data_IF_977208231327
#
_entry.id   IF_977208231327
#
_cell.length_a   1.000
_cell.length_b   1.000
_cell.length_c   1.000
_cell.angle_alpha   90.00
_cell.angle_beta   90.00
_cell.angle_gamma   90.00
#
_symmetry.space_group_name_H-M   'P 1'
#
loop_
_entity.id
_entity.type
_entity.pdbx_description
1 polymer ?
#
# COMPACT_ATOMS: atom_id res chain seq x y z
N UNK A 1 1.49 -15.28 -20.25
CA UNK A 1 0.35 -15.43 -19.47
C UNK A 1 0.52 -14.47 -18.08
N UNK A 2 -0.90 -13.23 -18.63
CA UNK A 2 -0.73 -11.60 -18.28
C UNK A 2 -1.46 -12.62 -16.76
N UNK A 3 -1.18 -12.18 -15.55
CA UNK A 3 -1.71 -12.96 -14.21
C UNK A 3 -2.54 -11.87 -13.76
N UNK A 4 -2.70 -10.19 -13.75
CA UNK A 4 -3.40 -9.21 -13.60
C UNK A 4 -3.27 -8.42 -14.17
N UNK A 5 -4.42 -7.73 -14.75
CA UNK A 5 -4.71 -6.04 -15.75
C UNK A 5 -4.75 -4.89 -14.70
N UNK A 6 -4.89 -5.11 -13.40
CA UNK A 6 -5.07 -3.67 -12.52
C UNK A 6 -3.97 -3.77 -11.49
N UNK A 7 -3.53 -3.04 -10.96
CA UNK A 7 -2.96 -2.95 -9.78
C UNK A 7 -2.73 -1.77 -8.35
N UNK A 8 -3.14 -1.80 -7.28
CA UNK A 8 -2.99 -1.25 -6.49
C UNK A 8 -1.73 -0.72 -6.20
N UNK A 9 -1.50 0.70 -5.95
CA UNK A 9 0.11 1.27 -5.45
C UNK A 9 -0.04 2.39 -4.54
N UNK A 10 0.45 2.31 -3.52
CA UNK A 10 0.39 3.62 -2.84
C UNK A 10 1.77 4.60 -2.79
N UNK A 11 1.46 5.53 -2.85
CA UNK A 11 2.89 6.34 -3.45
C UNK A 11 3.25 6.89 -1.80
N UNK A 12 4.71 6.40 -1.36
CA UNK A 12 4.83 6.73 0.61
C UNK A 12 5.20 8.25 0.09
N UNK A 13 5.00 8.89 1.66
CA UNK A 13 5.31 10.22 1.96
C UNK A 13 6.37 10.27 3.26
N UNK A 14 6.51 9.33 3.67
CA UNK A 14 7.37 8.56 4.91
C UNK A 14 7.97 7.51 5.52
N UNK A 15 8.45 7.10 3.91
CA UNK A 15 8.86 5.89 4.11
C UNK A 15 10.33 5.66 4.94
N UNK A 16 10.49 4.86 5.74
CA UNK A 16 11.23 4.63 6.70
C UNK A 16 11.96 3.97 7.50
N UNK A 17 11.96 3.79 8.58
CA UNK A 17 12.47 2.58 9.50
C UNK A 17 11.45 2.77 9.86
N UNK A 18 11.00 1.69 10.60
CA UNK A 18 9.06 1.69 11.60
C UNK A 18 9.35 0.36 12.74
N UNK A 19 9.53 1.11 14.09
CA UNK A 19 10.32 0.70 15.42
C UNK A 19 9.10 -0.37 15.76
N UNK A 20 8.13 0.00 15.22
CA UNK A 20 7.11 -0.95 15.56
C UNK A 20 6.83 -2.40 14.79
N UNK A 21 7.53 -2.56 13.52
CA UNK A 21 7.39 -3.24 12.53
C UNK A 21 9.01 -4.34 13.11
N UNK A 22 9.79 -3.63 13.52
CA UNK A 22 11.09 -3.87 13.33
C UNK A 22 11.58 -4.93 14.77
N UNK A 23 10.57 -5.02 15.33
CA UNK A 23 10.50 -6.13 15.95
C UNK A 23 10.10 -7.55 15.47
N UNK A 24 9.70 -7.60 14.34
CA UNK A 24 9.38 -8.84 14.00
C UNK A 24 9.03 -9.15 12.33
N UNK A 25 10.15 -7.64 11.83
CA UNK A 25 10.22 -7.58 9.94
C UNK A 25 12.08 -8.17 10.55
N UNK A 26 12.39 -9.19 10.06
CA UNK A 26 13.41 -9.17 9.91
C UNK A 26 14.16 -8.27 8.79
N UNK A 27 13.46 -8.03 7.28
CA UNK A 27 13.67 -6.97 6.63
C UNK A 27 14.34 -5.67 7.16
N UNK A 28 13.89 -5.19 8.30
CA UNK A 28 14.08 -3.61 8.53
C UNK A 28 14.95 -3.69 9.82
N UNK A 29 15.98 -2.88 9.18
CA UNK A 29 17.35 -2.77 9.78
C UNK A 29 17.11 -0.83 10.38
N UNK A 30 17.93 -1.24 11.85
CA UNK A 30 18.15 0.38 12.52
C UNK A 30 18.86 0.77 12.27
N UNK A 31 18.21 2.05 11.33
CA UNK A 31 19.52 3.30 10.74
C UNK A 31 18.56 4.49 10.63
N UNK A 32 19.19 5.61 10.32
CA UNK A 32 18.62 6.68 9.66
C UNK A 32 19.11 6.61 8.35
N UNK A 33 18.22 6.31 7.08
CA UNK A 33 19.09 6.55 5.71
C UNK A 33 18.18 7.79 5.11
N UNK A 34 19.16 9.40 5.34
CA UNK A 34 18.28 10.61 4.82
C UNK A 34 17.74 10.38 3.21
N UNK A 35 18.19 9.45 2.88
CA UNK A 35 17.94 9.66 1.15
C UNK A 35 16.42 7.80 1.05
N UNK A 36 16.03 7.76 2.30
CA UNK A 36 15.04 6.46 2.64
C UNK A 36 14.20 6.88 1.18
N UNK A 37 13.42 7.44 1.92
CA UNK A 37 12.65 8.12 1.37
C UNK A 37 12.00 8.51 -0.03
N UNK A 38 13.58 9.29 -0.45
CA UNK A 38 13.70 10.22 -1.98
C UNK A 38 14.24 8.77 -2.99
N UNK A 39 15.07 7.41 -2.26
CA UNK A 39 14.88 6.70 -3.27
C UNK A 39 13.99 5.60 -3.54
N UNK A 40 13.04 5.35 -2.37
CA UNK A 40 11.57 5.04 -2.63
C UNK A 40 10.75 5.52 -3.26
N UNK A 41 10.42 6.48 -3.52
CA UNK A 41 10.21 7.51 -4.43
C UNK A 41 10.32 7.39 -5.63
N UNK A 42 11.62 7.52 -6.23
CA UNK A 42 12.16 7.41 -7.31
C UNK A 42 12.19 6.05 -8.02
N UNK A 43 12.14 4.94 -6.76
CA UNK A 43 12.05 3.20 -7.16
C UNK A 43 10.47 3.30 -7.91
N UNK A 44 9.46 3.49 -7.01
CA UNK A 44 8.70 3.76 -6.62
C UNK A 44 7.98 4.01 -8.49
N UNK A 45 8.14 5.34 -8.95
CA UNK A 45 8.06 5.91 -10.09
C UNK A 45 8.55 5.35 -11.16
N UNK A 46 9.91 4.91 -11.08
CA UNK A 46 10.36 3.91 -12.25
C UNK A 46 9.77 2.29 -12.39
N UNK A 47 8.67 1.70 -11.26
CA UNK A 47 8.71 0.71 -11.39
C UNK A 47 6.73 0.79 -11.60
N UNK A 48 5.97 1.93 -11.72
CA UNK A 48 4.83 2.48 -12.74
C UNK A 48 5.14 2.74 -14.13
N UNK A 49 6.34 3.13 -13.85
CA UNK A 49 6.36 3.39 -15.68
C UNK A 49 6.89 2.21 -16.28
N UNK A 50 7.41 0.81 -16.01
CA UNK A 50 7.81 -0.17 -15.92
C UNK A 50 6.38 -0.99 -16.30
N UNK A 51 5.58 -1.15 -15.27
CA UNK A 51 4.28 -1.73 -15.16
C UNK A 51 3.03 -1.12 -16.34
N UNK A 52 3.23 0.21 -16.75
CA UNK A 52 2.69 0.97 -17.85
C UNK A 52 3.20 0.63 -18.97
N UNK A 53 4.30 0.37 -18.92
CA UNK A 53 5.03 0.07 -20.87
C UNK A 53 4.50 -1.67 -21.09
N UNK A 54 4.45 -2.10 -20.15
CA UNK A 54 3.58 -3.53 -20.26
C UNK A 54 2.04 -4.20 -20.13
N UNK A 55 1.62 -2.55 -20.54
CA UNK A 55 -0.30 -2.77 -19.92
C UNK A 55 -0.77 -3.22 -18.71
N UNK A 56 -0.13 -2.96 -17.83
CA UNK A 56 -0.81 -2.88 -16.48
C UNK A 56 -1.01 -1.43 -16.03
N UNK A 57 -2.45 -1.59 -15.51
CA UNK A 57 -3.67 -0.65 -15.19
C UNK A 57 -3.07 -0.04 -13.83
N UNK A 58 -1.91 0.80 -13.27
CA UNK A 58 -1.46 0.91 -12.07
C UNK A 58 -2.86 1.92 -11.64
N UNK A 59 -3.57 1.83 -10.16
CA UNK A 59 -4.07 2.41 -9.74
C UNK A 59 -3.33 3.09 -8.32
N UNK A 60 -2.67 4.51 -8.74
CA UNK A 60 -1.71 5.34 -7.68
C UNK A 60 -2.70 6.09 -6.45
N UNK A 61 -2.30 5.69 -5.32
CA UNK A 61 -3.24 7.10 -4.44
C UNK A 61 -1.91 7.15 -3.70
N UNK A 62 -1.94 8.61 -3.58
CA UNK A 62 -1.03 9.15 -2.84
C UNK A 62 -0.92 9.03 -0.95
N UNK A 63 -0.02 8.35 -0.08
CA UNK A 63 -0.42 8.76 1.46
C UNK A 63 -0.50 10.08 2.17
N UNK A 64 -0.62 10.01 3.07
CA UNK A 64 -0.87 11.54 3.31
C UNK A 64 0.70 11.32 4.51
N UNK A 65 1.08 12.69 5.25
CA UNK A 65 2.22 12.91 6.25
C UNK A 65 1.25 12.70 7.78
N UNK A 66 0.02 12.60 7.74
CA UNK A 66 -0.45 12.36 8.99
C UNK A 66 -1.64 11.64 8.64
N UNK A 67 -1.85 10.47 9.29
CA UNK A 67 -0.66 10.03 10.35
C UNK A 67 0.28 9.57 9.97
N UNK A 68 1.51 9.37 10.64
CA UNK A 68 2.72 8.57 10.39
C UNK A 68 2.70 7.04 9.87
N UNK A 69 2.84 7.07 8.86
CA UNK A 69 2.46 5.20 8.49
C UNK A 69 4.05 5.13 7.29
N UNK A 70 4.86 4.29 7.74
CA UNK A 70 5.94 4.23 6.95
C UNK A 70 5.89 3.55 6.38
N UNK A 71 5.35 1.93 6.72
CA UNK A 71 5.14 1.18 5.91
C UNK A 71 3.45 1.28 4.71
N UNK A 72 3.12 2.24 4.46
CA UNK A 72 2.01 2.27 3.71
C UNK A 72 2.05 2.09 2.13
N UNK A 73 3.41 2.01 1.66
CA UNK A 73 3.28 1.58 0.53
C UNK A 73 3.28 0.29 0.17
N UNK A 74 2.96 -0.86 0.91
CA UNK A 74 2.20 -1.79 1.39
C UNK A 74 1.04 -2.49 1.59
N UNK A 75 0.27 -1.97 0.53
CA UNK A 75 -1.19 -1.99 0.94
C UNK A 75 -1.72 -3.58 0.79
N UNK A 76 -0.66 -4.65 0.33
CA UNK A 76 -1.31 -6.06 0.19
C UNK A 76 -1.03 -6.62 1.62
N UNK A 77 -0.75 -5.67 2.69
CA UNK A 77 -0.67 -6.47 4.09
C UNK A 77 -2.05 -6.30 4.86
N UNK A 78 -2.78 -4.78 4.55
CA UNK A 78 -4.34 -4.56 5.23
C UNK A 78 -5.05 -4.91 4.08
N UNK A 79 -5.20 -4.74 2.60
CA UNK A 79 -6.52 -4.86 2.05
C UNK A 79 -5.91 -6.32 0.88
N UNK A 80 -7.24 -7.00 0.53
CA UNK A 80 -7.20 -7.58 -1.13
C UNK A 80 -8.23 -7.83 -1.68
N UNK A 81 -8.41 -8.07 -3.02
CA UNK A 81 -9.27 -8.14 -3.87
C UNK A 81 -9.52 -9.43 -4.55
N UNK A 82 -11.03 -10.16 -4.71
CA UNK A 82 -11.12 -11.17 -5.08
C UNK A 82 -12.22 -11.04 -6.42
N UNK A 83 -12.62 -12.60 -6.82
CA UNK A 83 -13.36 -12.16 -7.61
C UNK A 83 -14.98 -11.76 -7.18
N UNK A 84 -15.62 -11.37 -8.33
CA UNK A 84 -16.96 -11.19 -7.67
C UNK A 84 -17.30 -9.07 -6.64
N UNK A 85 -15.82 -8.58 -7.24
CA UNK A 85 -15.93 -7.32 -6.45
C UNK A 85 -16.15 -6.82 -4.95
N UNK A 86 -14.86 -8.35 -4.47
CA UNK A 86 -15.18 -8.02 -3.13
C UNK A 86 -13.51 -7.61 -2.48
N UNK A 87 -14.02 -6.75 -1.60
CA UNK A 87 -12.30 -6.26 -0.74
C UNK A 87 -12.36 -7.07 0.36
N UNK A 88 -11.66 -7.25 0.86
CA UNK A 88 -10.81 -7.88 2.25
C UNK A 88 -10.42 -7.13 3.16
N UNK A 89 -10.47 -6.29 4.43
CA UNK A 89 -9.68 -5.66 4.57
C UNK A 89 -9.30 -6.50 6.25
N UNK A 90 -7.79 -6.65 6.41
CA UNK A 90 -7.30 -7.62 7.53
C UNK A 90 -6.53 -6.51 9.12
N UNK A 91 -7.00 -7.29 10.03
CA UNK A 91 -6.44 -6.40 11.01
C UNK A 91 -4.76 -6.73 10.85
N UNK A 92 -4.30 -5.22 11.55
CA UNK A 92 -2.80 -5.17 11.51
C UNK A 92 -2.56 -5.11 13.23
N UNK A 93 -1.03 -6.48 12.83
CA UNK A 93 -0.69 -6.02 14.51
C UNK A 93 0.09 -4.87 14.78
N UNK A 94 0.94 -4.29 14.19
CA UNK A 94 1.64 -3.14 14.49
C UNK A 94 0.44 -1.82 14.93
N UNK A 95 0.35 -0.87 15.29
CA UNK A 95 -0.54 0.10 15.89
C UNK A 95 -0.90 1.27 14.90
N UNK A 96 0.76 1.80 14.21
CA UNK A 96 0.92 2.51 13.05
C UNK A 96 0.18 2.09 11.77
N UNK A 97 -0.20 0.42 11.40
CA UNK A 97 0.13 0.12 10.13
C UNK A 97 -1.52 -0.34 10.43
N UNK A 98 -2.41 -0.03 11.35
CA UNK A 98 -3.88 0.02 11.42
C UNK A 98 -4.09 1.16 10.58
N UNK A 99 -2.99 2.25 10.44
CA UNK A 99 -3.38 3.44 10.52
C UNK A 99 -3.67 3.90 8.80
N UNK A 100 -2.57 2.87 8.32
CA UNK A 100 -2.55 2.73 6.59
C UNK A 100 -3.90 2.48 6.08
N UNK A 101 -5.18 2.07 7.04
CA UNK A 101 -6.16 2.02 6.14
C UNK A 101 -7.14 3.09 6.34
N UNK A 102 -6.75 4.05 4.96
CA UNK A 102 -6.83 5.21 4.75
C UNK A 102 -8.19 5.32 4.06
N UNK A 103 -9.39 6.35 4.33
CA UNK A 103 -10.75 6.06 3.70
C UNK A 103 -10.82 6.38 2.44
N UNK A 104 -10.08 7.38 1.92
CA UNK A 104 -9.29 7.94 0.52
C UNK A 104 -8.60 7.08 -0.54
N UNK A 105 -7.53 5.37 0.11
CA UNK A 105 -7.32 5.11 -1.15
C UNK A 105 -8.40 3.89 -1.21
N UNK A 106 -9.29 3.57 -0.11
CA UNK A 106 -11.15 2.69 -0.86
C UNK A 106 -11.55 3.78 -1.54
N UNK A 107 -12.02 5.05 -1.63
CA UNK A 107 -12.97 5.88 -2.42
C UNK A 107 -11.93 5.97 -3.52
N UNK A 108 -10.82 6.07 -3.50
CA UNK A 108 -10.20 5.54 -5.39
C UNK A 108 -10.00 4.27 -5.71
N UNK A 109 -10.16 3.43 -5.25
CA UNK A 109 -11.23 2.12 -5.89
C UNK A 109 -12.22 2.03 -6.23
N UNK A 110 -13.00 2.35 -5.48
CA UNK A 110 -14.85 2.55 -5.38
C UNK A 110 -15.22 3.60 -6.38
N UNK A 111 -14.19 4.56 -6.69
CA UNK A 111 -14.45 5.41 -8.19
C UNK A 111 -13.64 4.77 -9.40
N UNK A 112 -13.22 3.59 -9.34
CA UNK A 112 -12.62 2.89 -10.46
C UNK A 112 -13.81 1.69 -11.17
N UNK A 113 -13.67 1.33 -9.90
CA UNK A 113 -13.95 -0.17 -10.12
C UNK A 113 -15.30 -0.56 -9.12
N UNK A 114 -16.35 -1.50 -9.54
CA UNK A 114 -17.42 -1.66 -9.28
C UNK A 114 -16.88 -2.58 -7.40
N UNK A 115 -17.40 -2.57 -6.48
CA UNK A 115 -16.97 -3.39 -5.32
C UNK A 115 -18.97 -3.53 -4.98
N UNK A 116 -19.08 -4.96 -5.02
CA UNK A 116 -20.25 -5.69 -4.53
C UNK A 116 -20.27 -5.57 -3.18
N UNK A 117 -19.17 -6.07 -2.43
CA UNK A 117 -19.08 -6.33 -0.87
C UNK A 117 -17.98 -6.42 -0.21
N UNK A 118 -17.88 -5.32 0.92
CA UNK A 118 -16.28 -5.40 1.59
C UNK A 118 -16.85 -6.53 2.91
N UNK A 119 -15.54 -7.32 2.58
CA UNK A 119 -15.70 -8.39 4.52
C UNK A 119 -14.89 -7.22 5.42
N UNK A 120 -14.67 -7.11 6.62
CA UNK A 120 -13.99 -6.54 7.41
C UNK A 120 -13.54 -7.17 8.55
N UNK A 121 -12.66 -7.78 8.68
CA UNK A 121 -11.67 -8.61 9.75
C UNK A 121 -10.85 -8.01 10.54
N UNK A 122 -11.33 -6.32 10.59
CA UNK A 122 -10.40 -5.30 11.36
C UNK A 122 -10.74 -5.14 12.69
N UNK A 123 -11.75 -5.86 13.22
CA UNK A 123 -12.68 -6.13 14.74
C UNK A 123 -11.24 -6.69 15.68
#
# INVERSE_FOLDING_TARGET
MQNTSHLLMIKPVNFGFNPETAVNNAFQIAGYNDFAQQNAAKEFDNFITKLSIYGIDVTVVEDTPSPYTPDSIFPNNWISFHDGNIICLYPMFAENRRKERKPHVIEAIRSKFKVEKTIDFTY
#
